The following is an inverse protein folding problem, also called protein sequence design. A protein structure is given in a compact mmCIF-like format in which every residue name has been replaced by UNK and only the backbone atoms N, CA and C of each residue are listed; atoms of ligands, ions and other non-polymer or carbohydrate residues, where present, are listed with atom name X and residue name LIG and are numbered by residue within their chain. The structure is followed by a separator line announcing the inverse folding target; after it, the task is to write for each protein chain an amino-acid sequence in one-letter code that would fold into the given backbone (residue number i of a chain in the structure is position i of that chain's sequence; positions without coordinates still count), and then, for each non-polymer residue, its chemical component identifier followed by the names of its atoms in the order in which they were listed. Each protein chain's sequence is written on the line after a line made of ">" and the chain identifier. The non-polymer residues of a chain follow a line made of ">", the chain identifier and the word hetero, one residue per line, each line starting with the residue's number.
data_IF_316862698128
#
_entry.id   IF_316862698128
#
_cell.length_a   1.000
_cell.length_b   1.000
_cell.length_c   1.000
_cell.angle_alpha   90.00
_cell.angle_beta   90.00
_cell.angle_gamma   90.00
#
_symmetry.space_group_name_H-M   'P 1'
#
loop_
_entity.id
_entity.type
_entity.pdbx_description
1 polymer ?
#
# COMPACT_ATOMS: atom_id res chain seq x y z
N UNK A 1 -8.57 -15.85 19.18
CA UNK A 1 -9.48 -16.72 18.39
C UNK A 1 -8.13 -16.71 17.18
N UNK A 2 -7.77 -18.04 16.80
CA UNK A 2 -6.26 -18.69 15.68
C UNK A 2 -7.12 -18.60 14.93
N UNK A 3 -6.49 -18.42 13.68
CA UNK A 3 -6.92 -18.84 12.21
C UNK A 3 -5.67 -19.12 11.71
N UNK A 4 -5.88 -20.17 10.70
CA UNK A 4 -5.13 -21.05 10.02
C UNK A 4 -5.35 -21.01 8.32
N UNK A 5 -3.91 -20.68 7.72
CA UNK A 5 -4.39 -21.17 5.86
C UNK A 5 -3.89 -22.15 5.85
N UNK A 6 -4.65 -23.10 4.64
CA UNK A 6 -4.72 -24.47 4.14
C UNK A 6 -4.83 -24.36 3.24
N UNK A 7 -4.12 -24.27 2.07
CA UNK A 7 -4.52 -24.23 0.01
C UNK A 7 -5.61 -22.93 0.10
N UNK A 8 -5.11 -22.46 0.47
CA UNK A 8 -6.05 -20.92 -0.02
C UNK A 8 -7.37 -20.97 1.02
N UNK A 9 -7.38 -21.56 1.93
CA UNK A 9 -8.59 -20.98 2.37
C UNK A 9 -8.63 -21.41 4.14
N UNK A 10 -9.03 -20.71 4.89
CA UNK A 10 -8.78 -20.43 6.25
C UNK A 10 -9.91 -21.04 7.00
N UNK A 11 -9.38 -21.41 7.92
CA UNK A 11 -10.18 -22.46 9.29
C UNK A 11 -10.07 -21.74 10.33
N UNK A 12 -10.94 -21.82 11.38
CA UNK A 12 -10.51 -21.57 12.94
C UNK A 12 -10.09 -22.60 13.78
N UNK A 13 -9.33 -22.55 14.77
CA UNK A 13 -9.19 -23.50 15.56
C UNK A 13 -10.25 -24.30 16.30
N UNK A 14 -11.31 -24.50 15.67
CA UNK A 14 -12.15 -26.24 15.79
C UNK A 14 -11.97 -26.19 14.23
N UNK A 15 -11.28 -26.40 13.41
CA UNK A 15 -10.94 -26.58 11.64
C UNK A 15 -12.13 -26.35 10.90
N UNK A 16 -12.94 -25.24 11.41
CA UNK A 16 -14.18 -25.21 10.27
C UNK A 16 -13.58 -24.10 9.87
N UNK A 17 -13.98 -24.18 8.44
CA UNK A 17 -13.76 -23.49 7.44
C UNK A 17 -14.40 -21.42 7.36
N UNK A 18 -13.66 -20.93 7.68
CA UNK A 18 -13.92 -20.03 7.94
C UNK A 18 -14.11 -19.06 6.10
N UNK A 19 -15.10 -18.01 5.83
CA UNK A 19 -15.23 -17.28 4.89
C UNK A 19 -14.31 -16.18 4.94
N UNK A 20 -14.08 -16.03 3.80
CA UNK A 20 -12.67 -14.50 3.67
C UNK A 20 -14.08 -13.22 4.15
N UNK A 21 -14.99 -13.06 4.09
CA UNK A 21 -15.87 -12.34 4.14
C UNK A 21 -15.19 -12.07 6.06
N UNK A 22 -15.78 -13.00 6.49
CA UNK A 22 -15.30 -12.74 7.94
C UNK A 22 -13.99 -12.49 8.72
N UNK A 23 -13.18 -12.78 7.75
CA UNK A 23 -12.01 -12.24 8.37
C UNK A 23 -11.66 -11.00 7.84
N UNK A 24 -12.29 -10.46 6.84
CA UNK A 24 -12.19 -9.31 6.40
C UNK A 24 -13.21 -8.16 6.75
N UNK A 25 -12.46 -7.05 8.11
CA UNK A 25 -13.23 -6.27 8.74
C UNK A 25 -14.28 -5.73 7.32
N UNK A 26 -15.39 -5.49 8.21
CA UNK A 26 -16.16 -4.61 7.28
C UNK A 26 -15.30 -3.00 7.06
N UNK A 27 -14.90 -2.61 8.27
CA UNK A 27 -14.06 -1.40 8.35
C UNK A 27 -13.06 -1.37 7.27
N UNK A 28 -12.34 -2.30 6.82
CA UNK A 28 -11.00 -2.92 5.98
C UNK A 28 -11.64 -2.85 4.66
N UNK A 29 -13.09 -3.62 4.39
CA UNK A 29 -13.41 -3.29 2.97
C UNK A 29 -14.24 -2.24 2.63
N UNK A 30 -14.61 -1.48 3.85
CA UNK A 30 -14.89 -0.10 3.09
C UNK A 30 -13.94 1.16 2.87
N UNK A 31 -12.93 0.84 3.68
CA UNK A 31 -11.67 1.15 3.45
C UNK A 31 -10.90 1.50 2.28
N UNK A 32 -10.88 -0.09 1.70
CA UNK A 32 -10.08 -0.23 0.52
C UNK A 32 -10.91 0.03 -0.59
N UNK A 33 -12.54 0.26 -0.57
CA UNK A 33 -13.39 0.73 -1.88
C UNK A 33 -12.83 2.38 -1.77
N UNK A 34 -12.87 2.79 -0.57
CA UNK A 34 -12.67 4.44 -0.75
C UNK A 34 -11.41 4.60 -1.77
N UNK A 35 -10.53 3.67 -1.24
CA UNK A 35 -8.93 3.91 -1.68
C UNK A 35 -8.92 3.84 -3.11
N UNK A 36 -9.65 2.40 -3.39
CA UNK A 36 -9.42 2.37 -4.83
C UNK A 36 -10.46 2.96 -5.70
N UNK A 37 -11.09 3.90 -4.89
CA UNK A 37 -12.22 4.62 -6.00
C UNK A 37 -11.31 6.20 -6.20
N UNK A 38 -10.07 6.26 -5.16
CA UNK A 38 -9.73 7.52 -5.60
C UNK A 38 -8.42 7.45 -6.20
N UNK A 39 -7.89 6.07 -6.10
CA UNK A 39 -6.58 6.12 -5.92
C UNK A 39 -6.38 4.62 -7.35
N UNK A 40 -5.19 4.56 -8.63
CA UNK A 40 -5.51 3.78 -9.50
C UNK A 40 -4.73 2.45 -9.02
N UNK A 41 -4.10 2.40 -7.38
CA UNK A 41 -3.64 1.59 -6.73
C UNK A 41 -4.64 0.34 -6.69
N UNK A 42 -4.44 -0.71 -6.37
CA UNK A 42 -5.41 -1.87 -5.68
C UNK A 42 -5.06 -2.22 -4.72
N UNK A 43 -5.56 -2.22 -3.81
CA UNK A 43 -5.21 -2.58 -1.99
C UNK A 43 -5.19 -4.04 -1.69
N UNK A 44 -4.09 -4.64 -1.82
CA UNK A 44 -3.85 -6.38 -1.99
C UNK A 44 -3.24 -6.17 -0.57
N UNK A 45 -2.86 -5.79 0.64
CA UNK A 45 -2.47 -5.60 1.80
C UNK A 45 -3.45 -6.93 3.09
N UNK A 46 -3.03 -7.59 2.93
CA UNK A 46 -3.90 -8.18 3.79
C UNK A 46 -3.46 -8.43 5.40
N UNK A 47 -3.49 -6.89 6.20
CA UNK A 47 -3.21 -6.87 7.46
C UNK A 47 -4.74 -5.93 8.14
N UNK A 48 -4.51 -5.91 9.22
CA UNK A 48 -5.64 -4.93 9.73
C UNK A 48 -5.11 -3.38 9.65
N UNK A 49 -6.06 -2.23 9.80
CA UNK A 49 -5.59 -1.02 9.22
C UNK A 49 -5.13 -0.58 10.52
N UNK A 50 -5.51 -0.26 11.62
CA UNK A 50 -4.97 -0.17 13.29
C UNK A 50 -3.10 -1.08 12.94
N UNK A 51 -2.48 -1.78 12.54
CA UNK A 51 -1.32 -2.52 12.30
C UNK A 51 -0.37 -1.33 12.10
N UNK A 52 1.02 -1.54 13.22
CA UNK A 52 1.55 -0.63 13.51
C UNK A 52 2.77 -0.60 12.05
N UNK A 53 2.96 0.72 11.54
CA UNK A 53 4.15 0.29 10.73
C UNK A 53 5.49 1.14 11.19
N UNK A 54 5.00 1.81 12.18
CA UNK A 54 6.51 2.64 12.59
C UNK A 54 6.08 3.86 13.99
N UNK A 55 6.96 3.31 14.62
CA UNK A 55 7.11 4.05 16.06
C UNK A 55 7.93 5.87 16.19
N UNK A 56 8.59 5.39 14.89
CA UNK A 56 9.52 6.75 14.37
C UNK A 56 8.29 8.28 14.55
N UNK A 57 8.49 9.42 14.39
CA UNK A 57 7.58 10.65 14.41
C UNK A 57 7.46 10.54 12.91
N UNK A 58 8.54 10.21 12.03
CA UNK A 58 8.62 11.09 10.27
C UNK A 58 8.63 9.55 9.85
N UNK A 59 8.31 9.38 8.84
CA UNK A 59 8.52 8.17 7.97
C UNK A 59 8.56 9.24 6.78
N UNK A 60 9.22 8.46 5.76
CA UNK A 60 9.37 8.81 4.21
C UNK A 60 8.71 7.53 3.28
N UNK A 61 7.60 7.64 2.42
CA UNK A 61 7.31 6.21 1.60
C UNK A 61 7.83 6.30 0.03
N UNK A 62 8.52 5.51 -0.28
CA UNK A 62 9.62 6.01 -1.42
C UNK A 62 9.25 5.20 -2.19
N UNK A 63 8.84 5.45 -3.53
CA UNK A 63 8.21 4.84 -4.86
C UNK A 63 9.09 5.23 -6.14
N UNK A 64 10.07 4.36 -6.47
CA UNK A 64 10.56 4.39 -7.71
C UNK A 64 10.63 3.59 -8.75
N UNK A 65 9.65 4.06 -9.49
CA UNK A 65 9.42 3.06 -10.72
C UNK A 65 10.37 3.32 -12.20
N UNK A 66 11.37 4.68 -11.90
CA UNK A 66 12.04 4.99 -13.18
C UNK A 66 13.27 4.25 -14.00
N UNK A 67 12.98 2.86 -12.93
CA UNK A 67 14.15 2.04 -13.45
C UNK A 67 13.20 0.87 -14.05
N UNK A 68 11.90 0.80 -14.11
CA UNK A 68 11.11 -0.41 -14.68
C UNK A 68 11.14 -0.62 -16.08
N UNK A 69 11.06 -1.58 -16.61
CA UNK A 69 11.34 -2.06 -18.10
C UNK A 69 10.56 -0.84 -19.26
N UNK A 70 9.20 -1.20 -18.54
CA UNK A 70 7.93 -0.20 -19.55
C UNK A 70 9.14 1.29 -19.58
N UNK A 71 9.54 1.84 -18.57
CA UNK A 71 9.95 2.81 -18.78
C UNK A 71 11.64 3.34 -18.90
N UNK A 72 12.51 2.05 -19.58
CA UNK A 72 13.07 1.63 -20.20
C UNK A 72 13.83 2.75 -21.25
N UNK A 73 12.92 3.15 -22.43
CA UNK A 73 12.89 3.65 -23.73
C UNK A 73 12.80 5.20 -23.35
N UNK A 74 12.21 5.61 -22.51
CA UNK A 74 12.43 6.95 -21.64
C UNK A 74 13.32 7.79 -21.72
N UNK A 75 13.66 9.11 -22.26
CA UNK A 75 14.79 9.90 -21.44
C UNK A 75 14.81 9.72 -20.01
N UNK A 76 15.80 9.96 -19.25
CA UNK A 76 15.92 9.93 -17.88
C UNK A 76 15.45 11.43 -17.32
N UNK A 77 15.23 12.57 -18.02
CA UNK A 77 14.12 13.47 -17.42
C UNK A 77 12.69 12.94 -17.61
N UNK A 78 12.24 12.25 -18.60
CA UNK A 78 11.03 11.58 -18.30
C UNK A 78 10.66 10.28 -16.93
N UNK A 79 11.87 9.75 -16.75
CA UNK A 79 12.03 8.38 -16.08
C UNK A 79 11.43 9.01 -14.45
N UNK A 80 12.44 10.22 -14.08
CA UNK A 80 12.42 10.67 -12.65
C UNK A 80 10.76 11.39 -11.88
N UNK A 81 9.83 11.68 -13.67
CA UNK A 81 8.18 11.59 -13.11
C UNK A 81 7.38 10.25 -12.45
N UNK A 82 8.25 9.37 -12.30
CA UNK A 82 8.10 8.23 -11.91
C UNK A 82 8.48 8.05 -10.22
N UNK A 83 9.35 9.00 -9.81
CA UNK A 83 9.54 8.83 -8.60
C UNK A 83 8.47 9.73 -7.63
N UNK A 84 8.83 9.10 -6.73
CA UNK A 84 7.65 9.38 -5.58
C UNK A 84 8.15 9.68 -4.03
N UNK A 85 8.13 10.84 -3.75
CA UNK A 85 8.72 10.46 -2.06
C UNK A 85 7.11 11.23 -1.33
N UNK A 86 6.88 10.67 -0.40
CA UNK A 86 5.69 10.73 0.71
C UNK A 86 5.71 11.15 1.63
N UNK A 87 6.32 12.16 2.46
CA UNK A 87 6.32 12.38 3.96
C UNK A 87 5.45 12.24 4.97
N UNK A 88 5.40 11.29 5.66
CA UNK A 88 4.16 11.02 6.77
C UNK A 88 4.69 11.11 8.31
N UNK A 89 4.26 12.30 9.34
CA UNK A 89 4.48 12.41 10.40
C UNK A 89 3.47 12.25 10.95
N UNK A 90 3.89 11.17 12.40
CA UNK A 90 3.17 10.69 13.43
C UNK A 90 2.21 11.94 14.20
N UNK A 91 0.93 11.21 14.41
CA UNK A 91 -0.29 12.22 14.92
C UNK A 91 -0.02 12.32 16.42
N UNK A 92 0.53 13.60 17.44
CA UNK A 92 0.00 13.85 18.73
C UNK A 92 0.26 12.42 19.35
N UNK A 93 1.80 11.93 19.01
CA UNK A 93 2.75 10.78 20.12
C UNK A 93 2.14 9.41 19.42
N UNK A 94 1.14 9.28 18.69
CA UNK A 94 0.88 8.04 18.13
C UNK A 94 1.87 7.31 17.32
N UNK A 95 1.66 6.11 17.35
CA UNK A 95 2.35 5.19 16.22
C UNK A 95 1.79 5.82 14.78
N UNK A 96 2.68 5.49 13.45
CA UNK A 96 1.82 5.69 12.49
C UNK A 96 1.59 4.12 12.21
N UNK A 97 0.44 4.16 11.74
CA UNK A 97 -0.45 2.93 11.60
C UNK A 97 -0.68 2.99 10.10
N UNK A 98 -0.84 1.63 9.64
CA UNK A 98 -1.38 1.22 8.24
C UNK A 98 -1.87 2.27 7.65
N UNK A 99 -3.57 2.19 8.43
CA UNK A 99 -4.72 3.11 7.88
C UNK A 99 -3.93 4.49 7.49
N UNK A 100 -3.19 5.34 8.60
CA UNK A 100 -2.52 6.44 8.21
C UNK A 100 -2.01 5.91 7.04
N UNK A 101 -1.15 5.84 6.49
CA UNK A 101 0.03 5.89 5.61
C UNK A 101 -0.69 4.95 4.01
N UNK A 102 -2.09 4.32 4.17
CA UNK A 102 -2.76 4.48 3.32
C UNK A 102 -3.84 5.71 2.81
N UNK A 103 -3.88 6.14 3.87
CA UNK A 103 -4.77 7.29 3.51
C UNK A 103 -4.01 9.01 3.17
N UNK A 104 -2.87 8.69 3.21
CA UNK A 104 -1.58 9.60 2.60
C UNK A 104 -1.62 9.32 1.14
N UNK A 105 -1.35 7.87 0.88
CA UNK A 105 -1.60 7.45 -0.69
C UNK A 105 -3.00 7.92 -1.25
N UNK A 106 -3.82 7.97 -0.72
CA UNK A 106 -5.05 7.31 -1.65
C UNK A 106 -5.13 9.25 -1.86
N UNK A 107 -4.15 9.80 -0.85
CA UNK A 107 -4.45 11.59 -0.96
C UNK A 107 -3.89 12.36 -1.89
N UNK A 108 -2.91 11.26 -2.21
CA UNK A 108 -1.52 12.03 -2.95
C UNK A 108 -1.58 11.88 -4.21
N UNK A 109 -1.76 13.00 -5.27
CA UNK A 109 -1.91 13.50 -6.45
C UNK A 109 -1.27 12.45 -7.83
N UNK A 110 0.38 11.85 -6.79
CA UNK A 110 0.79 11.06 -7.53
C UNK A 110 0.12 9.80 -7.89
N UNK A 111 -0.41 9.42 -6.70
CA UNK A 111 -1.29 7.75 -7.53
C UNK A 111 -2.70 8.23 -7.63
N UNK A 112 -3.25 9.72 -7.66
CA UNK A 112 -4.90 10.48 -7.89
C UNK A 112 -5.48 9.63 -9.49
N UNK A 113 -6.62 8.41 -9.65
CA UNK A 113 -7.38 8.24 -10.33
C UNK A 113 -7.49 9.13 -11.49
N UNK A 114 -7.53 10.52 -11.05
CA UNK A 114 -7.86 11.82 -12.23
C UNK A 114 -5.83 11.89 -12.92
N UNK A 115 -4.93 11.63 -12.64
CA UNK A 115 -3.68 11.42 -13.11
C UNK A 115 -3.59 10.07 -13.94
N UNK A 116 -4.04 10.85 -15.22
CA UNK A 116 -4.14 9.90 -16.88
C UNK A 116 -2.99 9.53 -17.28
N UNK A 117 -1.85 10.79 -16.84
CA UNK A 117 -0.56 9.94 -17.57
C UNK A 117 0.11 9.07 -16.66
N UNK A 118 -0.26 8.89 -15.41
CA UNK A 118 0.65 8.25 -14.71
C UNK A 118 -0.32 6.36 -14.44
N UNK A 119 -1.40 6.79 -14.62
CA UNK A 119 -2.61 5.84 -14.53
C UNK A 119 -2.36 4.62 -15.77
N UNK A 120 -1.97 5.43 -17.04
CA UNK A 120 -1.92 4.87 -18.47
C UNK A 120 -0.70 4.36 -18.38
N UNK A 121 0.69 4.59 -17.84
CA UNK A 121 1.72 4.13 -18.01
C UNK A 121 1.94 2.49 -16.59
N UNK A 122 1.16 2.79 -15.81
CA UNK A 122 1.77 2.58 -14.65
C UNK A 122 1.25 1.08 -14.72
N UNK A 123 1.89 -0.45 -14.69
CA UNK A 123 1.30 -1.55 -15.10
C UNK A 123 1.36 -2.35 -13.72
N UNK A 124 2.00 -1.56 -12.63
CA UNK A 124 2.40 -2.37 -11.70
C UNK A 124 1.11 -1.48 -10.47
N UNK A 125 0.60 -1.84 -10.30
CA UNK A 125 -0.87 -1.40 -9.57
C UNK A 125 -1.85 -1.79 -8.21
N UNK A 126 -1.01 -3.22 -7.89
CA UNK A 126 -1.44 -4.17 -6.91
C UNK A 126 -0.20 -3.77 -5.49
N UNK A 127 -0.84 -3.08 -4.86
CA UNK A 127 -0.17 -2.69 -3.54
C UNK A 127 0.00 -3.71 -2.64
N UNK A 128 1.02 -4.43 -2.69
CA UNK A 128 1.01 -5.93 -1.87
C UNK A 128 1.62 -5.51 -0.84
N UNK A 129 2.85 -5.05 -0.77
CA UNK A 129 3.24 -4.55 1.17
C UNK A 129 4.26 -2.94 1.01
N UNK A 130 4.32 -2.66 2.40
CA UNK A 130 4.97 -1.55 2.80
C UNK A 130 6.72 -1.75 3.46
N UNK A 131 7.52 -2.05 3.14
CA UNK A 131 8.99 -2.63 3.73
C UNK A 131 9.62 -1.50 3.74
N UNK A 132 10.38 -1.67 5.15
CA UNK A 132 11.40 -0.77 5.80
C UNK A 132 12.57 -1.39 5.04
N UNK A 133 13.28 0.47 4.35
CA UNK A 133 14.99 0.23 4.07
C UNK A 133 15.84 -0.31 5.89
N UNK A 134 16.49 -0.49 5.44
CA UNK A 134 17.13 -1.53 6.83
C UNK A 134 18.08 0.13 7.02
N UNK A 135 17.93 0.38 8.44
CA UNK A 135 18.62 1.47 8.77
C UNK A 135 17.98 2.81 8.26
N UNK A 136 17.10 2.97 7.75
CA UNK A 136 16.38 4.09 7.58
C UNK A 136 15.21 4.56 8.05
N UNK A 137 14.50 5.57 7.84
CA UNK A 137 13.44 5.93 8.54
C UNK A 137 12.44 5.77 6.77
N UNK A 138 13.48 5.48 5.80
CA UNK A 138 12.30 4.76 4.12
C UNK A 138 11.64 3.46 4.23
N UNK A 139 10.16 3.41 4.15
CA UNK A 139 9.42 2.69 3.72
C UNK A 139 9.09 2.18 2.08
N UNK A 140 9.40 1.34 1.30
CA UNK A 140 9.50 1.19 -0.26
C UNK A 140 8.11 0.28 -0.38
N UNK A 141 7.11 0.86 -1.10
CA UNK A 141 6.11 0.61 -1.70
C UNK A 141 6.66 -0.95 -2.55
N UNK A 142 5.92 -1.94 -2.25
CA UNK A 142 6.11 -2.72 -3.16
C UNK A 142 5.12 -3.09 -4.04
N UNK A 143 4.44 -3.04 -5.35
CA UNK A 143 3.92 -2.99 -5.94
C UNK A 143 3.94 -4.09 -7.24
N UNK A 144 3.28 -4.96 -7.29
CA UNK A 144 2.77 -6.06 -8.25
C UNK A 144 1.82 -6.00 -9.36
N UNK A 145 2.07 -6.70 -10.52
CA UNK A 145 1.09 -6.98 -11.62
C UNK A 145 0.16 -7.75 -11.79
#
# INVERSE_FOLDING_TARGET
>A
MSYFCKDGIMYDENNKEVEIEEYGDEEYKKFRDEFESKSYLRLCIDKPLNTSISSEKNIVIYDDRSNCYEYSDLPESERCKYINYLHIKAKNHEVITLKQVLTEIMNCDFYSVNNKEKSEYLNHVFLESIDRKPNTIQYELFLGS
#
